data_IF_528943988522
#
_entry.id   IF_528943988522
#
_cell.length_a   1.000
_cell.length_b   1.000
_cell.length_c   1.000
_cell.angle_alpha   90.00
_cell.angle_beta   90.00
_cell.angle_gamma   90.00
#
_symmetry.space_group_name_H-M   'P 1'
#
loop_
_entity.id
_entity.type
_entity.pdbx_description
1 polymer ?
#
# COMPACT_ATOMS: atom_id res chain seq x y z
N UNK A 1 4.90 -20.59 36.66
CA UNK A 1 5.25 -19.33 37.32
C UNK A 1 7.05 -19.46 37.00
N UNK A 2 7.29 -19.12 36.30
CA UNK A 2 8.51 -19.05 35.90
C UNK A 2 9.60 -18.09 37.02
N UNK A 3 10.77 -18.89 37.51
CA UNK A 3 11.37 -18.27 38.86
C UNK A 3 12.62 -17.03 37.95
N UNK A 4 11.91 -16.50 38.52
CA UNK A 4 12.72 -14.71 38.14
C UNK A 4 14.31 -14.74 39.03
N UNK A 5 14.92 -15.66 39.45
CA UNK A 5 15.81 -15.69 40.34
C UNK A 5 17.18 -15.92 39.59
N UNK A 6 17.10 -15.91 38.12
CA UNK A 6 18.41 -16.57 37.22
C UNK A 6 18.69 -15.54 36.73
N UNK A 7 18.01 -13.97 36.21
CA UNK A 7 18.66 -13.23 35.39
C UNK A 7 19.95 -12.50 35.97
N UNK A 8 20.94 -12.43 35.66
CA UNK A 8 21.69 -11.35 35.85
C UNK A 8 21.69 -10.46 34.74
N UNK A 9 22.00 -9.03 35.12
CA UNK A 9 22.13 -7.71 34.57
C UNK A 9 20.45 -7.66 33.60
N UNK A 10 19.58 -7.57 34.55
CA UNK A 10 18.32 -6.68 34.90
C UNK A 10 18.48 -5.36 34.40
N UNK A 11 18.72 -4.16 33.14
CA UNK A 11 18.13 -2.91 33.74
C UNK A 11 17.12 -2.42 33.06
N UNK A 12 16.80 -1.57 33.45
CA UNK A 12 15.87 -1.45 33.07
C UNK A 12 15.49 -0.32 31.42
N UNK A 13 14.83 -1.19 31.13
CA UNK A 13 15.12 -0.81 29.26
C UNK A 13 13.72 0.28 28.99
N UNK A 14 14.59 1.27 28.49
CA UNK A 14 13.87 2.48 27.92
C UNK A 14 12.40 2.18 26.81
N UNK A 15 11.38 3.01 26.78
CA UNK A 15 10.48 2.31 26.63
C UNK A 15 10.56 2.00 24.84
N UNK A 16 11.54 3.07 24.36
CA UNK A 16 12.03 2.96 22.57
C UNK A 16 12.53 1.44 22.59
N UNK A 17 13.35 0.93 23.72
CA UNK A 17 14.21 -0.35 23.47
C UNK A 17 13.48 -1.34 23.67
N UNK A 18 12.12 -0.86 24.65
CA UNK A 18 10.85 -2.40 24.38
C UNK A 18 10.42 -2.65 22.52
N UNK A 19 10.15 -1.59 21.75
CA UNK A 19 9.76 -1.89 20.51
C UNK A 19 10.72 -2.26 19.84
N UNK A 20 11.78 -1.55 19.61
CA UNK A 20 12.84 -3.11 19.31
C UNK A 20 13.18 -4.19 19.39
N UNK A 21 13.02 -4.24 20.75
CA UNK A 21 12.85 -5.51 21.03
C UNK A 21 12.55 -6.91 20.80
N UNK A 22 11.04 -5.94 20.40
CA UNK A 22 9.64 -6.89 20.52
C UNK A 22 9.97 -7.25 18.79
N UNK A 23 9.90 -6.31 18.17
CA UNK A 23 10.35 -6.39 16.51
C UNK A 23 11.70 -7.72 16.58
N UNK A 24 12.89 -7.10 17.62
CA UNK A 24 13.67 -8.55 17.55
C UNK A 24 13.53 -9.79 17.21
N UNK A 25 12.72 -9.58 18.43
CA UNK A 25 12.09 -10.90 19.14
C UNK A 25 10.73 -11.13 18.47
N UNK A 26 9.95 -10.80 17.32
CA UNK A 26 9.38 -11.29 16.10
C UNK A 26 9.89 -11.84 15.13
N UNK A 27 11.25 -11.37 14.69
CA UNK A 27 11.63 -11.26 13.57
C UNK A 27 12.39 -12.49 14.18
N UNK A 28 13.10 -12.63 15.04
CA UNK A 28 13.57 -14.13 15.79
C UNK A 28 12.44 -15.22 15.81
N UNK A 29 11.17 -15.09 16.38
CA UNK A 29 10.03 -16.03 16.59
C UNK A 29 9.40 -16.26 15.02
N UNK A 30 10.00 -15.84 14.05
CA UNK A 30 9.63 -16.03 12.67
C UNK A 30 10.68 -17.46 12.20
N UNK A 31 11.39 -17.96 12.91
CA UNK A 31 11.65 -19.40 12.92
C UNK A 31 10.84 -20.61 13.80
N UNK A 32 10.18 -19.83 14.34
CA UNK A 32 8.86 -21.04 15.18
C UNK A 32 8.19 -21.90 14.03
N UNK A 33 8.39 -23.48 14.23
CA UNK A 33 7.56 -24.28 13.26
C UNK A 33 6.40 -24.21 13.15
N UNK A 34 5.75 -23.24 13.75
CA UNK A 34 3.94 -22.80 13.88
C UNK A 34 3.83 -21.82 12.82
N UNK A 35 4.79 -20.83 12.65
CA UNK A 35 4.58 -20.06 11.58
C UNK A 35 5.23 -20.25 10.59
N UNK A 36 6.30 -20.79 10.00
CA UNK A 36 6.56 -21.67 9.07
C UNK A 36 6.04 -21.96 7.92
N UNK A 37 4.72 -22.11 8.06
CA UNK A 37 3.55 -22.97 7.63
C UNK A 37 3.02 -21.48 6.24
N UNK A 38 3.02 -20.67 7.32
CA UNK A 38 2.11 -19.22 6.43
C UNK A 38 2.95 -18.58 5.42
N UNK A 39 1.67 -18.92 3.90
CA UNK A 39 2.43 -18.12 3.13
C UNK A 39 3.16 -16.81 3.02
N UNK A 40 2.95 -16.19 3.99
CA UNK A 40 3.28 -14.90 4.75
C UNK A 40 4.69 -15.09 4.98
N UNK A 41 5.40 -16.13 5.15
CA UNK A 41 6.69 -16.23 5.66
C UNK A 41 7.69 -16.85 4.23
N UNK A 42 7.39 -16.61 3.06
CA UNK A 42 7.96 -17.03 2.00
C UNK A 42 8.83 -16.09 1.96
N UNK A 43 10.17 -16.38 1.72
CA UNK A 43 11.28 -15.47 1.58
C UNK A 43 10.83 -15.43 0.12
N UNK A 44 11.26 -14.18 -0.38
CA UNK A 44 11.72 -13.99 -1.93
C UNK A 44 12.78 -12.89 -1.96
N UNK A 45 14.14 -12.46 -2.27
CA UNK A 45 15.13 -11.90 -2.25
C UNK A 45 15.59 -11.67 -0.64
N UNK A 46 15.47 -13.16 0.56
CA UNK A 46 15.51 -12.57 1.73
C UNK A 46 14.80 -12.14 2.49
N UNK A 47 13.75 -11.95 2.19
CA UNK A 47 12.28 -10.61 2.58
C UNK A 47 11.62 -11.62 2.28
N UNK A 48 10.84 -11.46 3.32
CA UNK A 48 8.72 -12.09 3.40
C UNK A 48 7.94 -10.85 3.76
N UNK A 49 6.99 -11.53 3.50
CA UNK A 49 5.51 -10.45 3.77
C UNK A 49 5.70 -10.24 5.28
N UNK A 50 5.40 -10.74 6.16
CA UNK A 50 5.35 -10.75 7.42
C UNK A 50 6.61 -10.24 8.61
N UNK A 51 7.74 -10.00 7.29
CA UNK A 51 9.13 -9.24 7.76
C UNK A 51 9.33 -8.02 7.08
N UNK A 52 8.30 -7.87 5.88
CA UNK A 52 8.14 -6.03 5.69
C UNK A 52 7.39 -5.82 6.34
N UNK A 53 5.89 -6.42 6.75
CA UNK A 53 5.46 -5.39 7.91
C UNK A 53 5.57 -5.22 8.95
N UNK A 54 6.29 -6.24 9.52
CA UNK A 54 7.01 -6.21 10.82
C UNK A 54 7.57 -4.84 11.11
N UNK A 55 8.50 -4.36 9.73
CA UNK A 55 10.00 -3.59 10.00
C UNK A 55 9.12 -2.60 9.29
N UNK A 56 8.09 -2.04 8.68
CA UNK A 56 7.33 -0.62 8.02
C UNK A 56 7.08 0.21 9.16
N UNK A 57 6.90 0.05 10.34
CA UNK A 57 6.66 0.95 11.15
C UNK A 57 7.89 1.70 11.15
N UNK A 58 8.94 0.94 11.22
CA UNK A 58 10.60 1.76 11.39
C UNK A 58 10.55 2.87 10.36
N UNK A 59 10.48 2.42 9.24
CA UNK A 59 10.04 3.13 7.72
C UNK A 59 9.80 4.17 7.90
N UNK A 60 8.73 4.63 8.87
CA UNK A 60 8.13 5.55 8.94
C UNK A 60 8.84 7.43 9.60
N UNK A 61 9.70 6.76 10.61
CA UNK A 61 10.75 7.69 11.50
C UNK A 61 12.00 7.71 10.69
N UNK A 62 12.67 6.23 10.97
CA UNK A 62 13.74 6.00 10.32
C UNK A 62 14.30 5.69 8.94
N UNK A 63 15.39 6.68 8.51
CA UNK A 63 16.12 6.25 7.44
C UNK A 63 17.10 5.66 7.28
N UNK A 64 18.43 5.37 6.01
CA UNK A 64 19.38 5.15 6.51
C UNK A 64 20.11 6.02 5.94
N UNK A 65 21.29 6.32 6.42
CA UNK A 65 22.18 7.45 6.26
C UNK A 65 23.42 6.48 4.87
N UNK A 66 23.53 7.28 3.80
CA UNK A 66 23.77 6.61 3.01
C UNK A 66 26.04 6.72 3.20
N UNK A 67 26.06 7.27 4.43
CA UNK A 67 27.60 7.68 4.44
C UNK A 67 28.10 6.93 5.32
N UNK A 68 27.23 6.59 6.23
CA UNK A 68 27.78 5.55 7.70
C UNK A 68 27.05 4.68 7.92
N UNK A 69 26.01 4.48 6.47
CA UNK A 69 24.92 2.77 6.83
C UNK A 69 24.61 2.86 7.93
N UNK A 70 24.33 3.84 8.74
CA UNK A 70 23.34 3.44 10.02
C UNK A 70 21.77 4.15 10.30
N UNK A 71 20.82 3.19 10.26
CA UNK A 71 19.83 3.85 10.79
C UNK A 71 20.03 4.85 11.85
N UNK A 72 19.29 6.29 10.75
CA UNK A 72 19.26 7.72 11.77
C UNK A 72 17.42 8.00 11.57
N UNK A 73 17.04 8.89 12.65
CA UNK A 73 15.91 9.61 12.84
C UNK A 73 15.53 10.46 11.10
N UNK A 74 14.34 10.35 10.55
CA UNK A 74 14.12 10.95 9.14
C UNK A 74 14.11 12.21 9.71
N UNK A 75 14.23 12.94 10.58
CA UNK A 75 14.36 14.53 11.16
C UNK A 75 16.11 14.89 11.10
N UNK A 76 16.79 13.88 11.23
CA UNK A 76 18.17 13.97 11.20
C UNK A 76 18.49 13.85 9.55
N UNK A 77 18.01 13.08 8.69
CA UNK A 77 18.38 12.94 7.32
C UNK A 77 17.34 13.49 6.37
N UNK A 78 16.37 14.26 6.71
CA UNK A 78 15.56 15.34 5.56
C UNK A 78 15.07 16.03 6.19
N UNK A 79 13.84 17.13 5.81
CA UNK A 79 13.17 17.84 6.73
C UNK A 79 12.15 18.06 7.48
N UNK A 80 11.90 16.41 7.42
CA UNK A 80 10.21 16.00 7.79
C UNK A 80 10.72 15.16 8.98
N UNK A 81 9.77 15.36 9.94
CA UNK A 81 10.08 13.70 11.12
C UNK A 81 9.61 12.22 10.53
N UNK A 82 8.77 12.33 9.33
CA UNK A 82 8.14 11.63 8.32
C UNK A 82 8.40 11.40 7.69
N UNK A 83 8.35 9.90 6.96
CA UNK A 83 8.82 9.47 5.45
C UNK A 83 8.04 10.00 4.64
N UNK A 84 8.24 10.90 3.26
CA UNK A 84 7.84 11.48 3.05
C UNK A 84 7.37 10.57 1.31
N UNK A 85 5.93 9.77 0.96
CA UNK A 85 5.74 8.84 0.13
C UNK A 85 6.29 9.28 -0.80
N UNK A 86 5.90 10.68 -1.55
CA UNK A 86 6.42 11.15 -2.78
C UNK A 86 7.09 11.18 -3.60
N UNK A 87 8.11 10.38 -2.52
CA UNK A 87 9.59 10.19 -3.04
C UNK A 87 8.86 8.83 -3.97
N UNK A 88 8.33 7.56 -3.82
CA UNK A 88 7.47 6.96 -4.32
C UNK A 88 7.31 7.04 -5.81
N UNK A 89 6.55 8.13 -6.46
CA UNK A 89 6.47 8.81 -7.17
C UNK A 89 6.56 7.61 -8.35
N UNK A 90 7.80 7.58 -8.69
CA UNK A 90 8.49 7.12 -9.60
C UNK A 90 8.65 5.83 -9.73
N UNK A 91 8.47 4.83 -8.76
CA UNK A 91 8.71 3.36 -8.84
C UNK A 91 7.17 2.86 -9.18
N UNK A 92 7.94 1.74 -10.00
CA UNK A 92 7.28 0.63 -10.06
C UNK A 92 7.54 -0.89 -9.82
N UNK A 93 6.60 -1.57 -9.79
CA UNK A 93 6.85 -2.86 -9.68
C UNK A 93 6.20 -3.50 -11.01
N UNK A 94 7.09 -4.89 -11.43
CA UNK A 94 6.95 -5.46 -12.38
C UNK A 94 7.53 -6.88 -11.97
N UNK A 95 6.73 -8.01 -12.17
CA UNK A 95 6.99 -9.28 -11.23
C UNK A 95 7.50 -9.85 -12.72
N UNK A 96 8.86 -10.37 -11.68
CA UNK A 96 9.60 -11.44 -12.73
C UNK A 96 8.78 -13.05 -12.83
N UNK A 97 8.71 -13.76 -14.17
CA UNK A 97 7.95 -14.63 -14.24
C UNK A 97 8.10 -16.07 -13.38
N UNK A 98 9.21 -16.06 -12.84
CA UNK A 98 10.09 -17.27 -11.96
C UNK A 98 9.71 -16.94 -10.33
N UNK A 99 8.57 -15.92 -10.15
CA UNK A 99 8.12 -15.38 -8.71
C UNK A 99 6.54 -15.54 -9.34
N UNK A 100 5.60 -16.02 -10.08
CA UNK A 100 4.64 -15.65 -10.60
C UNK A 100 3.91 -17.01 -9.71
N UNK A 101 4.31 -17.93 -9.24
CA UNK A 101 3.95 -18.97 -8.21
C UNK A 101 4.14 -19.02 -7.02
N UNK A 102 4.82 -18.12 -6.89
CA UNK A 102 5.70 -18.23 -5.46
C UNK A 102 4.32 -17.79 -4.43
N UNK A 103 3.28 -18.29 -3.62
CA UNK A 103 3.01 -18.44 -2.34
C UNK A 103 3.16 -17.27 -1.88
N UNK A 104 1.78 -16.31 -1.59
CA UNK A 104 2.20 -15.14 -0.70
C UNK A 104 2.65 -13.94 -1.63
N UNK A 105 3.45 -14.09 -2.57
CA UNK A 105 4.22 -13.01 -2.93
C UNK A 105 4.23 -12.71 -5.06
N UNK A 106 3.44 -14.04 -5.65
CA UNK A 106 3.50 -13.95 -6.87
C UNK A 106 1.54 -13.48 -7.11
N UNK A 107 0.91 -14.52 -8.27
CA UNK A 107 -0.50 -14.54 -8.01
C UNK A 107 -1.29 -14.26 -6.98
N UNK A 108 -2.24 -13.53 -6.76
CA UNK A 108 -3.67 -13.99 -6.00
C UNK A 108 -4.22 -15.42 -5.92
N UNK A 109 -3.81 -15.91 -5.01
CA UNK A 109 -4.62 -17.33 -5.11
C UNK A 109 -6.30 -17.43 -4.19
N UNK A 110 -6.34 -16.49 -3.80
CA UNK A 110 -7.26 -16.32 -2.67
C UNK A 110 -9.18 -15.78 -3.58
N UNK A 111 -8.68 -15.28 -5.21
CA UNK A 111 -9.75 -14.93 -5.67
C UNK A 111 -10.08 -14.21 -6.53
N UNK A 112 -8.97 -12.86 -6.67
CA UNK A 112 -9.06 -12.07 -7.43
C UNK A 112 -8.68 -11.93 -9.04
N UNK A 113 -8.07 -13.07 -8.71
CA UNK A 113 -7.82 -13.91 -10.25
C UNK A 113 -8.86 -13.89 -10.89
N UNK A 114 -10.09 -15.27 -10.25
CA UNK A 114 -11.50 -15.47 -10.79
C UNK A 114 -12.24 -14.05 -10.88
N UNK A 115 -12.39 -13.20 -10.03
CA UNK A 115 -12.99 -11.68 -9.77
C UNK A 115 -12.87 -11.05 -10.92
N UNK A 116 -11.77 -10.70 -11.40
CA UNK A 116 -11.12 -9.65 -12.14
C UNK A 116 -10.98 -10.39 -13.76
N UNK A 117 -11.14 -11.92 -13.89
CA UNK A 117 -10.93 -11.97 -14.66
C UNK A 117 -11.04 -12.02 -16.32
N UNK A 118 -12.30 -11.63 -16.86
CA UNK A 118 -12.82 -11.07 -17.67
C UNK A 118 -12.62 -9.26 -17.85
N UNK A 119 -12.38 -9.14 -16.88
CA UNK A 119 -11.94 -7.43 -17.07
C UNK A 119 -10.07 -7.65 -17.53
N UNK A 120 -9.78 -8.05 -17.04
CA UNK A 120 -7.91 -9.06 -17.32
C UNK A 120 -7.97 -9.40 -18.76
N UNK A 121 -8.82 -10.13 -18.99
CA UNK A 121 -8.66 -10.34 -20.40
C UNK A 121 -8.86 -9.69 -21.42
N UNK A 122 -10.19 -8.57 -21.35
CA UNK A 122 -10.15 -7.71 -22.57
C UNK A 122 -8.89 -6.41 -22.37
N UNK A 123 -8.39 -6.45 -21.32
CA UNK A 123 -7.26 -5.53 -20.87
C UNK A 123 -5.86 -6.46 -21.85
N UNK A 124 -5.81 -7.79 -21.52
CA UNK A 124 -5.03 -8.27 -21.93
C UNK A 124 -5.23 -8.64 -23.86
N UNK A 125 -6.23 -8.55 -24.15
CA UNK A 125 -6.80 -8.46 -25.44
C UNK A 125 -6.42 -7.62 -26.38
N UNK A 126 -6.71 -6.42 -25.22
CA UNK A 126 -6.10 -4.72 -26.11
C UNK A 126 -4.98 -5.18 -26.34
N UNK A 127 -4.10 -5.28 -25.35
CA UNK A 127 -2.58 -5.10 -25.46
C UNK A 127 -1.67 -6.17 -26.54
N UNK A 128 -2.47 -7.33 -27.05
CA UNK A 128 -1.77 -8.41 -27.80
C UNK A 128 -1.06 -8.92 -26.65
N UNK A 129 -0.99 -9.39 -25.20
CA UNK A 129 -0.59 -9.69 -24.07
C UNK A 129 -1.70 -10.29 -23.00
N UNK A 130 -1.87 -11.63 -22.80
CA UNK A 130 -2.58 -11.64 -21.58
C UNK A 130 -1.88 -11.35 -20.05
N UNK A 131 -0.75 -11.54 -20.39
CA UNK A 131 -0.15 -11.44 -18.62
C UNK A 131 0.41 -9.90 -18.50
N UNK A 132 -0.26 -8.85 -19.13
CA UNK A 132 0.06 -7.73 -19.30
C UNK A 132 -0.25 -6.71 -17.73
N UNK A 133 -1.57 -8.09 -17.21
CA UNK A 133 -1.74 -7.16 -15.69
C UNK A 133 -2.06 -8.36 -14.94
N UNK A 134 -1.19 -8.95 -13.60
CA UNK A 134 -1.64 -9.87 -13.13
C UNK A 134 -1.81 -9.29 -11.62
N UNK A 135 -3.19 -9.90 -11.53
CA UNK A 135 -3.65 -9.72 -9.78
C UNK A 135 -2.15 -10.72 -8.82
N UNK A 136 -1.70 -9.68 -7.55
CA UNK A 136 -0.85 -10.03 -7.06
C UNK A 136 -1.30 -9.90 -5.28
N UNK A 137 -1.26 -11.41 -4.81
CA UNK A 137 -1.50 -11.86 -2.82
C UNK A 137 -1.36 -10.03 -2.42
N UNK A 138 -2.31 -9.95 -1.84
CA UNK A 138 -2.46 -9.08 -0.69
C UNK A 138 -3.17 -9.36 0.46
N UNK A 139 -2.68 -9.29 2.07
CA UNK A 139 -2.67 -9.35 2.89
C UNK A 139 -4.11 -8.97 3.46
N UNK A 140 -4.63 -9.70 4.00
CA UNK A 140 -6.51 -9.86 4.41
C UNK A 140 -6.89 -8.83 5.51
N UNK A 141 -5.58 -8.03 6.16
CA UNK A 141 -5.18 -7.36 7.57
C UNK A 141 -6.07 -6.61 8.02
N UNK A 142 -6.64 -5.66 7.10
CA UNK A 142 -7.18 -4.17 7.22
C UNK A 142 -6.38 -3.14 6.81
N UNK A 143 -5.42 -3.53 5.78
CA UNK A 143 -4.32 -2.87 5.00
C UNK A 143 -4.24 -2.57 3.35
N UNK A 144 -5.17 -3.87 3.32
CA UNK A 144 -5.42 -4.35 1.73
C UNK A 144 -5.30 -3.06 0.87
N UNK A 145 -5.74 -2.27 0.88
CA UNK A 145 -5.21 -1.07 -0.17
C UNK A 145 -3.83 -0.42 0.14
N UNK A 146 -3.37 -0.31 1.05
CA UNK A 146 -1.72 0.32 1.43
C UNK A 146 -0.66 -0.85 0.47
N UNK A 147 -0.97 -2.24 0.66
CA UNK A 147 -0.29 -3.36 0.44
C UNK A 147 -0.12 -3.36 -0.89
N UNK A 148 -1.42 -3.43 -1.47
CA UNK A 148 -1.47 -3.22 -2.79
C UNK A 148 -0.72 -2.18 -3.39
N UNK A 149 -1.00 -0.95 -2.92
CA UNK A 149 0.01 0.42 -3.32
C UNK A 149 1.50 0.08 -3.32
N UNK A 150 1.89 -0.70 -2.51
CA UNK A 150 3.21 -0.74 -1.64
C UNK A 150 3.80 -1.78 -2.75
N UNK A 151 3.08 -2.96 -2.97
CA UNK A 151 3.05 -3.55 -3.73
C UNK A 151 3.47 -3.54 -4.92
N UNK A 152 2.32 -2.41 -5.57
CA UNK A 152 2.55 -1.62 -7.42
C UNK A 152 3.77 -1.46 -7.22
N UNK A 153 4.10 -0.12 -6.49
CA UNK A 153 5.29 0.46 -6.68
C UNK A 153 6.97 -0.58 -6.16
N UNK A 154 6.96 -1.09 -5.25
CA UNK A 154 8.25 -1.96 -4.59
C UNK A 154 8.31 -3.59 -4.63
N UNK A 155 7.51 -4.06 -5.12
CA UNK A 155 7.22 -5.58 -4.77
C UNK A 155 7.32 -6.21 -3.33
N UNK A 156 6.84 -5.16 -2.60
CA UNK A 156 6.81 -5.37 -0.96
C UNK A 156 5.99 -4.94 -0.43
N UNK A 157 5.19 -5.08 0.82
CA UNK A 157 4.19 -4.17 1.81
C UNK A 157 5.01 -3.65 2.54
N UNK A 158 6.44 -3.29 2.54
CA UNK A 158 7.28 -2.54 2.75
C UNK A 158 7.01 -0.93 3.78
N UNK A 159 5.88 -0.20 2.82
CA UNK A 159 5.47 0.81 2.84
C UNK A 159 3.83 1.12 3.55
N UNK A 160 3.30 0.20 4.05
CA UNK A 160 1.98 0.46 4.28
C UNK A 160 1.83 0.80 5.59
N UNK A 161 2.73 1.39 7.07
CA UNK A 161 2.64 1.93 7.58
C UNK A 161 3.08 3.76 7.19
N UNK A 162 4.15 3.74 6.60
CA UNK A 162 4.43 5.32 5.57
C UNK A 162 3.02 5.32 5.13
N UNK A 163 2.44 4.55 4.49
CA UNK A 163 1.41 5.00 3.68
C UNK A 163 0.30 5.83 4.28
N UNK A 164 -0.13 5.12 5.14
CA UNK A 164 -1.44 5.33 6.11
C UNK A 164 -0.84 6.48 7.15
N UNK A 165 0.60 6.62 7.50
CA UNK A 165 0.84 7.52 8.93
C UNK A 165 0.85 8.94 7.71
N UNK A 166 1.37 9.10 6.17
CA UNK A 166 1.10 10.22 5.51
C UNK A 166 0.43 11.01 4.81
N UNK A 167 -0.81 9.63 4.70
CA UNK A 167 -2.15 9.57 4.54
C UNK A 167 -2.83 10.87 5.51
N UNK A 168 -2.71 10.30 6.54
CA UNK A 168 -3.83 10.78 7.82
C UNK A 168 -2.65 12.47 8.27
N UNK A 169 -1.67 12.25 8.08
CA UNK A 169 -0.92 13.92 8.16
C UNK A 169 -1.24 14.78 7.09
N UNK A 170 -1.23 13.99 6.05
CA UNK A 170 -1.90 14.95 4.71
C UNK A 170 -3.29 15.35 4.42
N UNK A 171 -4.55 14.47 4.45
CA UNK A 171 -5.69 14.99 4.57
C UNK A 171 -5.65 16.04 5.85
N UNK A 172 -4.81 15.81 7.49
CA UNK A 172 -5.54 16.79 8.32
C UNK A 172 -5.04 18.40 8.01
N UNK A 173 -3.37 18.06 6.63
CA UNK A 173 -3.16 19.65 6.34
C UNK A 173 -3.76 20.06 5.46
N UNK A 174 -4.51 19.36 4.60
CA UNK A 174 -5.29 19.73 3.62
C UNK A 174 -6.78 19.67 3.58
N UNK A 175 -7.25 19.67 4.82
CA UNK A 175 -8.67 19.26 5.48
C UNK A 175 -9.86 20.54 4.88
N UNK A 176 -9.21 21.54 4.86
CA UNK A 176 -10.28 22.85 4.13
C UNK A 176 -9.82 22.77 2.74
N UNK A 177 -9.29 21.91 1.75
CA UNK A 177 -9.24 22.23 0.35
C UNK A 177 -10.05 20.83 0.07
N UNK A 178 -9.78 19.56 0.67
CA UNK A 178 -11.03 17.90 0.42
C UNK A 178 -11.94 18.49 0.77
N UNK A 179 -12.31 19.05 2.08
CA UNK A 179 -13.91 19.51 2.16
C UNK A 179 -14.27 20.38 1.20
N UNK A 180 -13.64 21.39 0.72
CA UNK A 180 -14.43 22.21 -0.22
C UNK A 180 -14.15 21.51 -1.68
N UNK A 181 -14.04 20.50 -1.91
CA UNK A 181 -13.63 19.82 -3.28
C UNK A 181 -14.90 18.32 -3.30
N UNK A 182 -14.94 18.30 -1.60
CA UNK A 182 -16.16 17.06 -2.02
C UNK A 182 -17.18 17.35 -1.16
N UNK A 183 -17.76 18.61 -0.82
CA UNK A 183 -18.91 19.10 -0.53
C UNK A 183 -19.86 18.10 -0.60
N UNK A 184 -19.96 17.98 -1.98
CA UNK A 184 -21.53 17.22 -2.58
C UNK A 184 -21.31 16.07 -2.58
N UNK A 185 -20.37 15.60 -2.12
CA UNK A 185 -20.21 14.14 -1.90
C UNK A 185 -19.64 12.98 -0.17
N UNK A 186 -19.13 14.19 0.36
CA UNK A 186 -19.21 13.94 1.84
C UNK A 186 -19.56 14.88 2.28
N UNK A 187 -19.82 14.19 3.84
CA UNK A 187 -20.93 15.36 5.28
C UNK A 187 -19.65 15.57 5.56
N UNK A 188 -20.49 16.89 6.07
CA UNK A 188 -18.78 17.69 6.72
C UNK A 188 -19.05 17.20 8.16
N UNK A 189 -19.33 16.59 9.17
CA UNK A 189 -19.33 15.53 10.33
C UNK A 189 -18.95 14.06 9.76
N UNK A 190 -18.26 13.73 8.47
CA UNK A 190 -17.32 12.72 8.29
C UNK A 190 -15.93 12.70 8.42
N UNK A 191 -15.54 13.93 8.21
CA UNK A 191 -14.33 14.11 8.07
C UNK A 191 -13.32 13.49 9.08
N UNK A 192 -13.78 13.55 10.35
CA UNK A 192 -13.31 13.61 11.69
C UNK A 192 -12.82 11.65 11.79
N UNK A 193 -13.84 11.09 11.09
CA UNK A 193 -13.54 9.70 11.31
C UNK A 193 -12.93 9.34 9.33
N UNK A 194 -13.04 10.18 8.46
CA UNK A 194 -11.92 9.77 7.38
C UNK A 194 -10.53 10.00 8.07
N UNK A 195 -10.22 11.00 8.79
CA UNK A 195 -9.10 11.19 9.24
C UNK A 195 -8.42 10.07 10.31
N UNK A 196 -9.19 9.47 10.80
CA UNK A 196 -9.38 8.37 11.92
C UNK A 196 -9.15 7.01 11.13
N UNK A 197 -9.85 6.89 10.32
CA UNK A 197 -9.78 5.49 9.01
C UNK A 197 -8.57 5.50 8.47
N UNK A 198 -7.51 7.02 8.53
CA UNK A 198 -6.34 6.53 8.20
C UNK A 198 -5.16 5.94 9.35
N UNK A 199 -5.71 6.12 10.49
CA UNK A 199 -4.09 5.38 11.39
C UNK A 199 -4.26 4.20 11.32
N UNK A 200 -2.71 3.63 11.43
CA UNK A 200 -2.37 2.52 11.06
C UNK A 200 -2.67 1.40 12.10
N UNK A 201 -3.30 1.88 13.72
CA UNK A 201 -4.11 1.13 14.32
C UNK A 201 -5.20 1.23 14.64
N UNK A 202 -5.64 1.71 13.85
CA UNK A 202 -7.27 1.68 13.22
C UNK A 202 -7.72 0.53 13.67
N UNK A 203 -9.05 0.66 14.50
CA UNK A 203 -9.57 -0.89 14.16
C UNK A 203 -11.31 -0.43 14.85
N UNK A 204 -12.16 -0.94 13.14
CA UNK A 204 -13.54 -1.05 13.56
C UNK A 204 -14.25 -1.45 14.29
N UNK A 205 -14.97 -0.63 14.61
CA UNK A 205 -16.12 -0.88 15.81
C UNK A 205 -16.77 -2.17 15.42
N UNK A 206 -16.36 -3.16 16.43
CA UNK A 206 -17.34 -4.51 15.58
C UNK A 206 -18.30 -4.45 16.17
N UNK A 207 -19.08 -3.49 16.88
CA UNK A 207 -20.19 -3.59 17.44
C UNK A 207 -21.52 -2.86 15.99
N UNK A 208 -20.94 -2.09 15.40
CA UNK A 208 -22.05 -1.34 14.36
C UNK A 208 -21.78 -2.44 12.80
N UNK A 209 -21.48 -3.56 12.84
CA UNK A 209 -21.02 -4.26 11.72
C UNK A 209 -21.40 -3.83 10.38
N UNK A 210 -20.50 -2.25 10.62
CA UNK A 210 -20.22 -1.95 9.38
C UNK A 210 -18.51 -2.08 8.98
N UNK A 211 -17.95 -2.52 8.02
CA UNK A 211 -16.42 -2.85 7.68
C UNK A 211 -16.14 -1.06 7.46
N UNK A 212 -15.61 -0.37 8.82
CA UNK A 212 -14.81 0.71 8.42
C UNK A 212 -13.26 0.54 7.93
N UNK A 213 -12.64 0.95 7.02
CA UNK A 213 -12.04 0.80 6.40
C UNK A 213 -11.48 1.35 5.36
N UNK A 214 -10.26 1.76 4.81
CA UNK A 214 -9.59 3.03 3.79
C UNK A 214 -11.01 2.85 2.52
N UNK A 215 -12.00 3.79 2.50
CA UNK A 215 -12.91 4.20 1.23
C UNK A 215 -12.00 4.76 0.30
N UNK A 216 -13.20 5.11 -0.68
CA UNK A 216 -12.77 5.96 -1.83
C UNK A 216 -12.07 7.22 -1.79
N UNK A 217 -12.08 8.05 -1.35
CA UNK A 217 -12.04 9.37 -0.31
C UNK A 217 -10.27 8.76 -0.02
N UNK A 218 -9.67 7.58 0.72
CA UNK A 218 -8.56 7.71 0.73
C UNK A 218 -7.76 7.42 -0.63
N UNK A 219 -8.06 6.67 -1.36
CA UNK A 219 -7.69 6.24 -2.20
C UNK A 219 -7.66 7.77 -3.19
N UNK A 220 -8.49 8.44 -3.78
CA UNK A 220 -8.03 9.80 -3.99
C UNK A 220 -6.92 10.63 -3.56
N UNK A 221 -7.13 10.58 -2.03
CA UNK A 221 -5.96 11.32 -1.11
C UNK A 221 -4.40 10.96 -1.23
N UNK A 222 -4.46 9.34 -1.65
CA UNK A 222 -3.56 8.61 -1.41
C UNK A 222 -2.54 8.79 -3.21
N UNK A 223 -3.55 9.35 -4.08
CA UNK A 223 -2.77 9.64 -5.10
C UNK A 223 -2.19 11.21 -5.41
N UNK A 224 -2.93 11.87 -4.37
CA UNK A 224 -2.18 13.22 -4.34
C UNK A 224 -0.80 13.13 -2.90
N UNK A 225 -0.91 12.07 -2.09
CA UNK A 225 0.52 11.41 -1.67
C UNK A 225 1.28 11.22 -2.33
N UNK A 226 1.10 10.29 -3.24
CA UNK A 226 1.73 9.97 -3.98
C UNK A 226 2.81 10.54 -5.54
N UNK A 227 1.95 12.02 -5.40
CA UNK A 227 2.03 12.48 -6.74
C UNK A 227 1.72 11.46 -7.88
N UNK A 228 0.71 10.25 -7.66
CA UNK A 228 0.82 9.18 -8.76
C UNK A 228 -0.76 8.86 -8.98
N UNK A 229 -1.07 8.60 -10.30
CA UNK A 229 -2.49 8.44 -9.76
C UNK A 229 -2.66 6.41 -10.26
N UNK A 230 -3.75 6.65 -9.39
CA UNK A 230 -4.29 4.87 -9.21
C UNK A 230 -5.35 4.53 -9.57
N UNK A 231 -5.11 3.56 -10.69
CA UNK A 231 -6.44 3.11 -11.27
C UNK A 231 -6.76 2.14 -11.02
N UNK A 232 -8.30 2.02 -10.54
CA UNK A 232 -9.32 0.42 -9.88
C UNK A 232 -9.32 -0.27 -10.74
N UNK A 233 -9.55 -1.14 -10.63
CA UNK A 233 -10.55 -2.41 -11.64
C UNK A 233 -10.82 -2.84 -10.88
N UNK A 234 -12.57 -3.33 -10.94
CA UNK A 234 -13.58 -4.21 -11.01
C UNK A 234 -13.55 -5.21 -11.76
N UNK A 235 -14.38 -6.38 -11.26
CA UNK A 235 -14.92 -6.72 -12.50
C UNK A 235 -15.84 -6.80 -13.72
N UNK A 236 -15.76 -6.93 -14.43
CA UNK A 236 -16.76 -6.88 -15.55
C UNK A 236 -18.46 -6.37 -15.52
N UNK A 237 -18.69 -7.16 -14.31
CA UNK A 237 -20.08 -6.93 -14.04
C UNK A 237 -20.23 -6.04 -13.22
N UNK A 238 -19.60 -5.26 -12.18
CA UNK A 238 -19.61 -4.65 -11.05
C UNK A 238 -19.29 -3.34 -11.92
N UNK A 239 -18.87 -3.40 -13.10
CA UNK A 239 -18.14 -2.20 -14.43
C UNK A 239 -19.50 -2.05 -15.06
N UNK A 240 -20.57 -2.94 -14.88
CA UNK A 240 -21.37 -2.19 -15.85
C UNK A 240 -22.67 -2.59 -14.93
N UNK A 241 -22.78 -2.67 -13.37
CA UNK A 241 -23.50 -2.42 -12.36
C UNK A 241 -23.84 -0.63 -12.28
N UNK A 242 -24.91 0.06 -12.46
CA UNK A 242 -24.73 1.29 -11.20
C UNK A 242 -24.64 1.27 -10.20
N UNK A 243 -24.22 0.16 -9.29
CA UNK A 243 -24.48 0.38 -8.01
C UNK A 243 -23.37 1.60 -7.38
N UNK A 244 -24.15 2.37 -6.51
CA UNK A 244 -23.50 3.37 -5.25
C UNK A 244 -22.14 3.68 -5.80
N UNK A 245 -21.96 4.44 -6.80
CA UNK A 245 -21.21 6.04 -6.63
C UNK A 245 -21.49 5.99 -8.61
N UNK A 246 -22.42 5.70 -8.86
CA UNK A 246 -22.81 6.17 -9.63
C UNK A 246 -23.13 7.61 -10.44
N UNK A 247 -21.69 8.26 -10.50
CA UNK A 247 -21.83 9.60 -11.00
C UNK A 247 -21.87 9.43 -12.89
N UNK A 248 -23.24 9.52 -13.16
CA UNK A 248 -23.49 9.41 -14.51
C UNK A 248 -22.21 10.28 -15.03
N UNK A 249 -21.09 10.11 -15.84
CA UNK A 249 -19.83 11.07 -16.12
C UNK A 249 -19.01 10.77 -15.32
N UNK A 250 -18.14 9.50 -15.07
CA UNK A 250 -16.99 9.71 -15.30
C UNK A 250 -16.35 8.69 -15.40
N UNK A 251 -15.52 8.02 -16.09
CA UNK A 251 -14.76 6.68 -16.43
C UNK A 251 -13.90 6.57 -15.62
N UNK A 252 -13.35 5.58 -14.78
CA UNK A 252 -12.47 5.77 -13.41
C UNK A 252 -11.02 5.83 -14.13
N UNK A 253 -10.43 7.12 -14.29
CA UNK A 253 -8.99 7.19 -15.04
C UNK A 253 -8.82 8.42 -13.87
N UNK A 254 -8.08 8.03 -12.79
CA UNK A 254 -7.01 9.09 -11.82
C UNK A 254 -6.05 8.78 -12.64
N UNK A 255 -5.03 9.22 -13.68
CA UNK A 255 -4.27 8.99 -14.94
C UNK A 255 -2.82 9.11 -14.76
N UNK A 256 -2.12 7.51 -14.92
CA UNK A 256 -0.75 7.51 -15.23
C UNK A 256 -0.78 6.27 -15.32
N UNK A 257 -0.83 5.27 -16.13
CA UNK A 257 -0.14 4.10 -16.43
C UNK A 257 0.79 3.59 -16.37
N UNK A 258 1.55 2.59 -16.14
CA UNK A 258 2.86 1.68 -16.02
C UNK A 258 2.56 0.11 -16.84
N UNK A 259 3.76 -0.09 -17.67
CA UNK A 259 3.06 -1.20 -17.99
C UNK A 259 4.35 -2.55 -18.18
N UNK A 260 4.12 -3.23 -18.86
CA UNK A 260 5.16 -4.50 -18.61
C UNK A 260 6.34 -4.15 -19.37
N UNK A 261 7.71 -4.71 -19.43
CA UNK A 261 8.43 -4.84 -20.20
C UNK A 261 8.17 -5.28 -22.18
N UNK A 262 8.40 -4.34 -22.79
CA UNK A 262 8.45 -5.06 -24.13
C UNK A 262 9.94 -4.01 -24.58
N UNK A 263 10.74 -5.57 -24.77
CA UNK A 263 12.27 -5.70 -25.69
C UNK A 263 11.02 -5.30 -27.31
N UNK A 264 11.81 -4.76 -28.02
CA UNK A 264 11.55 -4.61 -29.53
C UNK A 264 10.14 -4.48 -29.87
N UNK A 265 9.73 -3.19 -30.19
CA UNK A 265 9.12 -3.15 -31.14
C UNK A 265 9.90 -1.42 -31.58
N UNK A 266 10.07 -1.89 -32.79
CA UNK A 266 10.13 -0.10 -33.53
C UNK A 266 9.02 0.23 -34.54
N UNK A 267 9.06 1.09 -34.51
CA UNK A 267 7.51 1.79 -35.60
C UNK A 267 6.74 2.43 -34.95
N UNK A 268 6.44 3.74 -34.86
CA UNK A 268 5.22 4.61 -34.84
C UNK A 268 3.92 4.25 -34.79
N UNK A 269 3.21 5.43 -33.88
CA UNK A 269 1.88 5.75 -34.16
C UNK A 269 1.04 5.12 -32.52
N UNK A 270 0.91 5.22 -31.57
CA UNK A 270 -0.22 5.25 -30.89
C UNK A 270 -0.20 6.49 -29.42
N UNK A 271 -0.63 7.91 -30.61
CA UNK A 271 -1.10 8.73 -29.17
C UNK A 271 -2.08 8.50 -28.50
N UNK A 272 -2.16 8.93 -27.07
CA UNK A 272 -3.41 9.04 -26.57
C UNK A 272 -2.60 10.32 -25.19
N UNK A 273 -3.35 11.20 -25.71
CA UNK A 273 -3.00 12.46 -24.86
C UNK A 273 -4.44 12.56 -24.08
N UNK A 274 -4.40 12.85 -22.63
CA UNK A 274 -5.28 13.69 -21.74
C UNK A 274 -4.92 14.44 -21.45
N UNK A 275 -4.76 15.48 -21.37
CA UNK A 275 -4.02 16.74 -21.00
C UNK A 275 -4.93 16.89 -19.67
N UNK A 276 -4.68 17.31 -18.56
CA UNK A 276 -5.50 18.08 -17.40
C UNK A 276 -4.50 19.18 -17.03
N UNK A 277 -4.17 20.48 -18.13
CA UNK A 277 -3.52 21.69 -17.58
C UNK A 277 -4.63 22.17 -16.85
N UNK A 278 -3.94 22.08 -15.60
CA UNK A 278 -4.33 23.26 -14.97
C UNK A 278 -3.35 23.86 -13.46
N UNK A 279 -2.25 24.48 -13.90
CA UNK A 279 -1.37 24.73 -12.76
C UNK A 279 -2.35 25.28 -12.04
N UNK A 280 -2.05 25.53 -10.91
CA UNK A 280 -2.71 25.90 -9.10
C UNK A 280 -1.22 26.17 -8.55
N UNK A 281 -0.64 27.27 -8.86
CA UNK A 281 -0.09 27.85 -7.53
C UNK A 281 -0.70 28.15 -6.05
#
# INVERSE_FOLDING_TARGET
>A
MHDRGRILNTSVLDESARGARSVIKALNLSQHPLLQKNHEMIKVHGLSNFHATLISPLFTIYGMDKNTLKAKPLSELTNSPQFDCAILAERSFTISREHLDIPGFGRDGMGSDIYLYETLKKIGEANGNPDVLIPLHADGDGHCLVHAISRAMTGRNLFWHPLRSHLKRHIIEKREIYERLMDNFINANEWDDIIEECDPEFKPDITTNEPRGLRNIHIFCLSNVLKRPIILFDSLTGMKSCGDYSGNQVGYCISRLQFVDQKKASSRNAICSLLCHDRLY
#
